data_IF_939759236976
#
_entry.id   IF_939759236976
#
_cell.length_a   1.000
_cell.length_b   1.000
_cell.length_c   1.000
_cell.angle_alpha   90.00
_cell.angle_beta   90.00
_cell.angle_gamma   90.00
#
_symmetry.space_group_name_H-M   'P 1'
#
loop_
_entity.id
_entity.type
_entity.pdbx_description
1 polymer ?
#
# COMPACT_ATOMS: atom_id res chain seq x y z
N UNK A 1 -13.61 11.75 18.48
CA UNK A 1 -12.84 13.50 18.05
C UNK A 1 -11.13 13.11 18.18
N UNK A 2 -10.78 13.13 16.33
CA UNK A 2 -9.03 13.14 16.22
C UNK A 2 -8.80 14.34 16.76
N UNK A 3 -8.35 14.94 17.26
CA UNK A 3 -7.54 16.22 17.56
C UNK A 3 -6.45 16.26 16.47
N UNK A 4 -6.77 16.72 15.39
CA UNK A 4 -5.96 17.35 14.16
C UNK A 4 -5.18 18.74 14.91
N UNK A 5 -3.91 18.27 15.69
CA UNK A 5 -2.98 18.97 15.98
C UNK A 5 -2.85 19.71 14.40
N UNK A 6 -2.54 21.45 14.56
CA UNK A 6 -2.06 21.73 12.84
C UNK A 6 0.00 21.78 12.56
N UNK A 7 0.01 20.29 13.16
CA UNK A 7 1.46 20.62 13.25
C UNK A 7 2.03 19.31 12.80
N UNK A 8 0.84 18.53 12.52
CA UNK A 8 1.16 17.28 11.98
C UNK A 8 1.10 16.90 9.88
N UNK A 9 0.82 17.66 9.41
CA UNK A 9 0.82 17.56 8.14
C UNK A 9 -0.82 17.39 7.24
N UNK A 10 -0.83 17.70 6.30
CA UNK A 10 -2.34 17.52 5.67
C UNK A 10 -2.70 15.97 5.33
N UNK A 11 -4.36 16.34 4.99
CA UNK A 11 -4.97 15.24 4.40
C UNK A 11 -4.88 14.30 2.92
N UNK A 12 -5.00 13.40 2.76
CA UNK A 12 -4.60 13.00 1.22
C UNK A 12 -5.11 13.23 0.44
N UNK A 13 -6.41 13.67 0.77
CA UNK A 13 -7.47 14.55 -0.03
C UNK A 13 -6.81 15.68 -0.40
N UNK A 14 -6.04 16.46 -0.04
CA UNK A 14 -5.49 17.63 -0.68
C UNK A 14 -3.96 17.50 -1.38
N UNK A 15 -3.74 16.59 -1.64
CA UNK A 15 -2.66 16.19 -2.69
C UNK A 15 -2.83 16.68 -3.99
N UNK A 16 -2.01 17.30 -4.69
CA UNK A 16 -2.73 18.28 -6.03
C UNK A 16 -2.16 17.63 -6.98
N UNK A 17 -1.44 16.98 -7.41
CA UNK A 17 -0.86 16.24 -8.41
C UNK A 17 -0.92 14.50 -8.19
N UNK A 18 -1.25 13.54 -9.44
CA UNK A 18 -0.35 12.67 -9.43
C UNK A 18 0.48 12.10 -8.73
N UNK A 19 1.50 12.88 -9.36
CA UNK A 19 3.02 12.73 -9.16
C UNK A 19 3.32 13.00 -7.46
N UNK A 20 2.40 14.10 -7.03
CA UNK A 20 3.19 13.84 -5.70
C UNK A 20 2.13 12.74 -5.03
N UNK A 21 0.79 12.51 -5.40
CA UNK A 21 0.02 11.43 -4.58
C UNK A 21 1.04 10.16 -4.65
N UNK A 22 1.82 9.80 -6.14
CA UNK A 22 2.70 8.41 -6.34
C UNK A 22 3.96 8.37 -4.86
N UNK A 23 4.59 9.76 -4.67
CA UNK A 23 5.44 9.92 -3.91
C UNK A 23 4.98 9.70 -2.38
N UNK A 24 4.22 10.04 -1.94
CA UNK A 24 3.58 10.10 -1.00
C UNK A 24 3.13 8.78 -0.39
N UNK A 25 3.00 7.90 -1.48
CA UNK A 25 2.66 6.30 -1.37
C UNK A 25 3.63 5.48 -1.53
N UNK A 26 4.70 6.04 -2.20
CA UNK A 26 6.36 5.37 -2.34
C UNK A 26 6.44 5.22 -0.63
N UNK A 27 6.13 6.56 0.00
CA UNK A 27 7.27 6.72 1.03
C UNK A 27 6.09 6.08 2.10
N UNK A 28 5.22 5.69 1.32
CA UNK A 28 3.79 5.36 2.93
C UNK A 28 4.77 4.05 2.44
N UNK A 29 4.93 3.37 1.86
CA UNK A 29 5.70 1.75 1.97
C UNK A 29 7.14 1.91 2.89
N UNK A 30 7.88 2.92 2.48
CA UNK A 30 9.44 2.92 3.37
C UNK A 30 8.93 3.00 4.78
N UNK A 31 7.99 3.99 4.92
CA UNK A 31 7.69 4.03 6.62
C UNK A 31 7.44 3.03 7.07
N UNK A 32 6.47 2.49 6.45
CA UNK A 32 5.79 1.08 6.90
C UNK A 32 6.88 0.12 6.94
N UNK A 33 7.91 0.13 6.63
CA UNK A 33 9.12 -0.74 6.74
C UNK A 33 9.87 -0.62 7.69
N UNK A 34 10.32 1.03 7.56
CA UNK A 34 11.01 1.18 8.55
C UNK A 34 10.36 0.88 9.98
N UNK A 35 9.00 1.06 10.38
CA UNK A 35 8.42 0.90 11.63
C UNK A 35 8.19 -1.11 11.71
N UNK A 36 8.21 -1.81 11.02
CA UNK A 36 8.37 -3.05 10.94
C UNK A 36 9.99 -3.69 11.69
N UNK A 37 10.94 -2.77 10.80
CA UNK A 37 12.34 -2.80 11.18
C UNK A 37 12.68 -2.73 12.93
N UNK A 38 11.88 -1.70 13.01
CA UNK A 38 11.69 -1.35 14.32
C UNK A 38 10.95 -2.16 15.53
N UNK A 39 10.42 -3.42 15.22
CA UNK A 39 8.97 -4.21 15.45
C UNK A 39 8.03 -3.34 15.97
N UNK A 40 7.27 -2.79 14.85
CA UNK A 40 6.48 -2.00 14.92
C UNK A 40 5.41 -2.41 13.51
N UNK A 41 4.67 -3.24 14.21
CA UNK A 41 3.38 -3.08 12.91
C UNK A 41 2.21 -2.82 13.13
N UNK A 42 1.15 -1.98 11.94
CA UNK A 42 0.80 -0.76 11.99
C UNK A 42 -0.46 -1.53 12.03
N UNK A 43 -1.25 -2.22 11.24
CA UNK A 43 -2.31 -2.82 11.66
C UNK A 43 -3.24 -2.03 11.26
N UNK A 44 -3.39 -0.92 10.82
CA UNK A 44 -4.54 0.30 10.74
C UNK A 44 -4.07 0.87 9.41
N UNK A 45 -3.92 1.01 8.14
CA UNK A 45 -3.35 1.80 7.51
C UNK A 45 -4.88 2.19 6.61
N UNK A 46 -4.95 3.44 6.43
CA UNK A 46 -6.03 3.93 5.68
C UNK A 46 -5.88 5.59 5.04
N UNK A 47 -6.58 5.70 4.59
CA UNK A 47 -6.56 7.40 3.84
C UNK A 47 -6.70 8.41 4.94
N UNK A 48 -6.90 7.95 6.58
CA UNK A 48 -7.30 8.98 7.14
C UNK A 48 -5.68 8.92 8.60
N UNK A 49 -4.78 7.98 7.91
CA UNK A 49 -3.81 7.62 8.74
C UNK A 49 -2.21 7.73 8.27
N UNK A 50 -2.62 8.12 6.87
CA UNK A 50 -1.46 8.62 5.77
C UNK A 50 -1.36 9.71 5.79
N UNK A 51 -0.69 10.90 5.59
CA UNK A 51 -0.90 12.38 5.85
C UNK A 51 0.59 12.64 4.73
N UNK A 52 -0.05 13.83 3.82
CA UNK A 52 0.87 14.55 3.38
C UNK A 52 2.37 15.46 4.30
N UNK A 53 3.62 15.01 4.16
CA UNK A 53 4.27 15.84 4.93
C UNK A 53 4.16 17.47 5.02
N UNK A 54 4.44 18.02 5.99
CA UNK A 54 4.56 19.31 5.92
C UNK A 54 5.82 20.10 4.60
N UNK A 55 5.35 21.02 4.06
CA UNK A 55 5.79 21.28 3.10
C UNK A 55 6.78 22.50 3.75
N UNK A 56 6.33 23.30 4.60
CA UNK A 56 6.99 24.66 5.06
C UNK A 56 7.81 24.42 6.15
N UNK A 57 7.81 23.80 6.88
CA UNK A 57 7.77 23.28 8.38
C UNK A 57 9.31 22.60 8.94
N UNK A 58 10.17 23.09 8.72
CA UNK A 58 11.90 22.70 8.71
C UNK A 58 11.89 21.81 10.19
N UNK A 59 10.99 22.30 11.42
CA UNK A 59 11.44 21.60 12.53
C UNK A 59 10.89 20.13 12.36
N UNK A 60 9.60 19.69 11.65
CA UNK A 60 9.90 18.64 11.25
C UNK A 60 10.89 17.47 10.49
N UNK A 61 11.64 18.08 10.26
CA UNK A 61 12.53 17.28 9.68
C UNK A 61 13.81 17.57 10.50
N UNK A 62 14.10 18.32 11.31
CA UNK A 62 15.29 18.75 12.14
C UNK A 62 14.62 17.46 13.48
N UNK A 63 13.67 17.07 14.05
CA UNK A 63 13.00 15.83 15.03
C UNK A 63 12.99 14.73 14.60
N UNK A 64 13.57 14.74 13.09
CA UNK A 64 13.62 13.32 12.53
C UNK A 64 14.73 12.82 12.10
N UNK A 65 15.91 13.89 12.38
CA UNK A 65 17.33 13.42 12.38
C UNK A 65 18.24 12.03 13.05
N UNK A 66 18.74 11.32 12.28
CA UNK A 66 18.81 10.26 12.91
C UNK A 66 18.18 9.06 12.53
N UNK A 67 16.79 9.51 12.46
CA UNK A 67 16.43 7.94 12.34
C UNK A 67 15.58 7.26 10.72
N UNK A 68 16.72 7.94 9.70
CA UNK A 68 16.66 7.40 8.28
C UNK A 68 17.27 6.80 7.86
N UNK A 69 18.22 6.26 8.50
CA UNK A 69 19.96 6.08 8.04
C UNK A 69 19.91 4.12 7.12
N UNK A 70 18.21 4.15 7.96
CA UNK A 70 18.33 2.64 7.32
C UNK A 70 17.27 2.25 6.35
N UNK A 71 16.44 3.46 5.81
CA UNK A 71 15.85 3.33 4.79
C UNK A 71 15.81 4.49 3.54
N UNK A 72 15.54 4.30 2.38
CA UNK A 72 15.72 5.47 1.43
C UNK A 72 14.17 6.00 1.08
N UNK A 73 13.87 7.15 0.95
CA UNK A 73 12.88 7.65 0.65
C UNK A 73 12.79 8.12 -0.56
N UNK A 74 12.06 8.15 -1.32
CA UNK A 74 11.74 8.55 -2.98
C UNK A 74 12.55 9.80 -3.22
N UNK A 75 12.27 10.35 -2.43
CA UNK A 75 13.12 11.77 -2.91
C UNK A 75 14.93 11.80 -2.96
N UNK A 76 15.32 10.82 -2.30
CA UNK A 76 16.78 10.22 -2.21
C UNK A 76 17.04 9.23 -3.28
N UNK A 77 15.65 8.44 -3.53
CA UNK A 77 16.12 7.77 -4.49
C UNK A 77 16.36 8.39 -6.21
N UNK A 78 15.39 9.23 -6.23
CA UNK A 78 15.50 9.71 -7.49
C UNK A 78 16.53 10.71 -7.33
N UNK A 79 17.43 11.22 -6.47
CA UNK A 79 18.54 11.33 -6.40
C UNK A 79 18.86 11.53 -5.10
N UNK A 80 20.26 10.95 -5.14
CA UNK A 80 21.10 10.04 -3.88
C UNK A 80 21.80 11.09 -2.99
N UNK A 81 21.85 12.40 -3.59
CA UNK A 81 23.03 13.45 -2.82
C UNK A 81 21.41 14.45 -1.87
N UNK A 82 20.56 13.88 -1.97
CA UNK A 82 19.37 14.99 -1.39
C UNK A 82 19.61 14.19 0.24
N UNK A 83 19.51 15.07 1.22
CA UNK A 83 18.65 14.60 2.77
C UNK A 83 17.48 13.57 2.59
N UNK A 84 17.18 12.90 3.37
CA UNK A 84 16.37 12.29 3.99
C UNK A 84 14.80 13.37 4.02
N UNK A 85 14.03 13.19 3.15
CA UNK A 85 12.89 14.25 3.32
C UNK A 85 11.35 13.34 2.77
N UNK A 86 10.79 12.66 3.88
CA UNK A 86 9.47 11.89 3.85
C UNK A 86 8.46 13.04 2.64
N UNK A 87 7.91 12.12 1.85
CA UNK A 87 6.54 12.98 1.63
C UNK A 87 5.00 12.82 2.06
N UNK A 88 5.42 12.18 2.88
CA UNK A 88 4.11 11.43 3.98
C UNK A 88 4.75 11.28 5.50
N UNK A 89 3.67 11.12 6.40
CA UNK A 89 3.56 10.70 7.62
C UNK A 89 2.29 9.72 7.72
N UNK A 90 2.95 8.51 8.93
CA UNK A 90 1.93 7.51 8.76
C UNK A 90 1.54 7.39 10.09
N UNK A 91 0.39 7.81 10.56
CA UNK A 91 0.35 7.97 12.27
C UNK A 91 -1.29 7.17 12.53
N UNK A 92 -1.39 7.66 13.86
CA UNK A 92 -2.48 6.64 14.36
C UNK A 92 -1.88 5.46 14.99
N UNK A 93 -0.94 4.77 15.55
CA UNK A 93 -0.27 3.90 16.38
C UNK A 93 -1.04 3.34 17.38
N UNK A 94 -2.52 3.33 17.89
CA UNK A 94 -3.17 3.22 18.57
C UNK A 94 -3.43 1.45 18.83
N UNK A 95 -3.59 0.77 17.21
CA UNK A 95 -3.85 -0.38 16.41
C UNK A 95 -2.57 -0.90 16.54
N UNK A 96 -1.13 -0.52 16.77
CA UNK A 96 -0.31 -0.75 16.52
C UNK A 96 0.18 -2.18 17.70
N UNK A 97 1.19 -3.01 16.87
CA UNK A 97 1.41 -4.26 17.76
C UNK A 97 2.87 -4.77 17.56
N UNK A 98 4.00 -4.80 18.45
CA UNK A 98 5.01 -5.45 18.48
C UNK A 98 4.99 -6.89 18.19
N UNK A 99 5.18 -7.74 16.62
CA UNK A 99 5.41 -9.16 16.19
C UNK A 99 6.25 -9.86 17.11
N UNK A 100 7.28 -9.57 17.32
CA UNK A 100 8.56 -10.29 18.27
C UNK A 100 8.08 -10.45 19.18
N UNK A 101 7.23 -9.54 20.19
CA UNK A 101 7.22 -9.60 21.67
C UNK A 101 5.89 -10.08 21.62
N UNK A 102 5.30 -9.91 20.78
CA UNK A 102 4.27 -10.74 20.72
C UNK A 102 4.05 -12.11 20.67
N UNK A 103 4.71 -12.52 19.67
CA UNK A 103 5.34 -14.05 19.18
C UNK A 103 5.69 -14.45 20.97
N UNK A 104 6.83 -13.97 21.39
CA UNK A 104 7.06 -14.73 22.87
C UNK A 104 6.16 -14.73 23.44
N UNK A 105 5.48 -13.89 23.74
CA UNK A 105 4.12 -13.69 24.78
C UNK A 105 3.35 -14.64 24.53
N UNK A 106 3.01 -14.36 22.89
CA UNK A 106 1.89 -15.74 22.48
C UNK A 106 2.18 -17.28 22.98
N UNK A 107 3.66 -17.61 22.90
CA UNK A 107 3.85 -18.86 23.21
C UNK A 107 4.03 -19.22 24.62
N UNK A 108 3.92 -18.25 25.66
CA UNK A 108 3.51 -18.38 27.10
C UNK A 108 2.35 -18.63 27.37
N UNK A 109 1.57 -17.40 26.78
CA UNK A 109 0.29 -17.11 26.93
C UNK A 109 -0.35 -17.58 25.63
N UNK A 110 -1.35 -18.78 25.96
CA UNK A 110 -2.15 -19.39 24.85
C UNK A 110 -3.25 -18.45 24.75
N UNK A 111 -3.72 -17.51 25.12
CA UNK A 111 -5.18 -16.32 24.91
C UNK A 111 -4.12 -15.03 24.80
N UNK A 112 -2.85 -14.86 24.18
CA UNK A 112 -2.68 -13.56 23.36
C UNK A 112 -3.11 -13.63 21.60
N UNK A 113 -4.34 -12.98 22.06
CA UNK A 113 -5.02 -13.05 20.64
C UNK A 113 -4.93 -11.56 19.83
N UNK A 114 -4.31 -10.74 20.00
CA UNK A 114 -3.72 -9.57 19.94
C UNK A 114 -3.61 -9.30 18.17
N UNK A 115 -2.53 -10.36 18.05
CA UNK A 115 -2.86 -10.11 16.31
C UNK A 115 -3.54 -11.11 15.40
N UNK A 116 -4.38 -11.12 15.89
CA UNK A 116 -5.99 -11.93 15.15
C UNK A 116 -6.99 -11.47 14.92
N UNK A 117 -6.93 -10.10 16.29
CA UNK A 117 -7.94 -9.22 16.35
C UNK A 117 -8.15 -8.99 15.05
N UNK A 118 -9.05 -8.45 14.32
CA UNK A 118 -9.78 -8.06 13.33
C UNK A 118 -9.52 -6.24 13.62
N UNK A 119 -8.63 -6.00 13.27
CA UNK A 119 -7.76 -4.34 13.36
C UNK A 119 -7.97 -3.84 12.04
N UNK A 120 -8.41 -2.70 11.78
CA UNK A 120 -8.25 -2.10 10.31
C UNK A 120 -9.27 -1.20 10.18
N UNK A 121 -9.19 -0.06 9.35
CA UNK A 121 -10.71 0.79 8.65
C UNK A 121 -11.48 -0.41 8.08
N UNK A 122 -12.47 -0.67 8.49
CA UNK A 122 -13.01 -1.18 7.15
C UNK A 122 -12.71 -1.54 6.02
N UNK A 123 -12.86 -0.36 5.14
CA UNK A 123 -12.74 -0.07 3.63
C UNK A 123 -11.69 -0.56 2.99
N UNK A 124 -10.46 -0.53 4.17
CA UNK A 124 -9.61 -0.90 3.60
C UNK A 124 -8.44 -1.86 4.06
N UNK A 125 -8.83 -2.68 5.53
CA UNK A 125 -8.23 -4.17 5.98
C UNK A 125 -8.15 -4.75 5.01
N UNK A 126 -6.99 -5.83 4.95
CA UNK A 126 -6.62 -6.68 4.21
C UNK A 126 -7.88 -7.94 4.54
N UNK A 127 -8.18 -8.63 2.94
CA UNK A 127 -9.40 -9.56 3.08
C UNK A 127 -9.12 -10.70 3.88
N UNK A 128 -7.55 -11.46 4.73
CA UNK A 128 -7.63 -12.07 5.23
C UNK A 128 -8.03 -11.60 7.14
N UNK A 129 -7.66 -10.67 7.14
CA UNK A 129 -7.79 -9.93 8.34
C UNK A 129 -9.40 -9.71 8.36
N UNK A 130 -9.97 -9.09 6.96
CA UNK A 130 -11.44 -9.14 7.10
C UNK A 130 -11.84 -9.99 7.88
N UNK A 131 -11.86 -11.45 7.12
CA UNK A 131 -12.22 -12.95 7.68
C UNK A 131 -11.79 -12.91 8.59
N UNK A 132 -10.36 -12.96 9.33
CA UNK A 132 -9.79 -13.34 10.22
C UNK A 132 -9.55 -14.67 10.33
N UNK A 133 -9.45 -14.62 8.94
CA UNK A 133 -8.60 -16.58 8.99
C UNK A 133 -7.67 -15.89 7.57
N UNK A 134 -7.01 -17.04 6.98
CA UNK A 134 -6.26 -17.43 5.77
C UNK A 134 -7.34 -17.38 4.65
N UNK A 135 -7.00 -16.48 3.08
CA UNK A 135 -7.76 -16.93 2.77
C UNK A 135 -7.85 -18.40 2.00
N UNK A 136 -8.88 -18.89 1.23
CA UNK A 136 -8.88 -19.56 0.45
C UNK A 136 -8.06 -20.42 0.15
N UNK A 137 -7.71 -21.50 -0.66
CA UNK A 137 -6.81 -22.12 -1.87
C UNK A 137 -6.52 -21.68 -2.90
N UNK A 138 -7.52 -21.43 -3.33
CA UNK A 138 -8.08 -20.36 -4.63
C UNK A 138 -7.07 -19.32 -5.09
N UNK A 139 -6.30 -18.60 -3.78
CA UNK A 139 -5.85 -17.57 -3.32
C UNK A 139 -4.38 -18.02 -3.07
N UNK A 140 -3.76 -19.41 -3.14
CA UNK A 140 -2.08 -19.85 -2.99
C UNK A 140 -1.42 -18.91 -4.15
N UNK A 141 -0.82 -18.47 -3.74
CA UNK A 141 0.75 -17.27 -4.83
C UNK A 141 1.11 -18.48 -5.91
N UNK A 142 0.39 -19.45 -6.73
CA UNK A 142 1.07 -20.09 -7.59
C UNK A 142 1.62 -18.91 -9.24
N UNK A 143 3.02 -18.80 -9.02
CA UNK A 143 3.02 -18.57 -10.47
C UNK A 143 3.52 -16.56 -10.54
N UNK A 144 3.23 -16.42 -9.17
CA UNK A 144 3.36 -14.79 -8.95
C UNK A 144 4.59 -14.61 -9.09
N UNK A 145 5.44 -13.31 -9.94
CA UNK A 145 6.57 -12.68 -9.62
C UNK A 145 6.48 -11.92 -9.47
N UNK A 146 8.00 -11.26 -8.97
CA UNK A 146 8.35 -9.76 -8.06
C UNK A 146 8.01 -8.67 -9.50
N UNK A 147 7.25 -7.97 -9.36
CA UNK A 147 7.50 -6.82 -10.54
C UNK A 147 8.97 -6.35 -10.82
N UNK A 148 9.12 -6.20 -12.02
CA UNK A 148 10.75 -5.47 -12.69
C UNK A 148 10.90 -3.96 -12.77
N UNK A 149 11.78 -3.78 -12.33
CA UNK A 149 11.81 -2.16 -12.61
C UNK A 149 12.12 -1.79 -14.04
N UNK A 150 11.62 -0.65 -15.52
CA UNK A 150 12.58 -0.68 -16.17
C UNK A 150 14.01 -0.24 -16.11
N UNK A 151 14.48 0.06 -17.16
CA UNK A 151 16.13 0.47 -17.41
C UNK A 151 16.39 1.60 -16.51
N UNK A 152 15.58 2.95 -16.42
CA UNK A 152 16.02 3.53 -16.04
C UNK A 152 15.46 3.81 -14.57
N UNK A 153 14.26 3.25 -13.93
CA UNK A 153 13.95 2.92 -12.61
C UNK A 153 14.73 1.82 -11.79
N UNK A 154 15.22 1.32 -12.31
CA UNK A 154 16.41 0.04 -12.21
C UNK A 154 17.40 1.08 -11.72
N UNK A 155 17.68 1.51 -12.33
CA UNK A 155 19.26 2.32 -12.45
C UNK A 155 19.08 3.08 -10.88
N UNK A 156 17.95 3.67 -10.80
CA UNK A 156 17.57 4.59 -9.64
C UNK A 156 17.69 4.13 -8.50
N UNK A 157 17.28 3.11 -8.77
CA UNK A 157 17.00 2.10 -7.99
C UNK A 157 18.44 1.32 -6.95
N UNK A 158 18.75 1.03 -8.16
CA UNK A 158 20.29 0.02 -7.24
C UNK A 158 21.77 1.03 -6.79
N UNK A 159 21.29 2.13 -7.71
CA UNK A 159 22.22 3.04 -7.20
C UNK A 159 22.27 3.47 -5.19
N UNK A 160 20.95 2.96 -4.55
CA UNK A 160 20.97 2.62 -3.32
C UNK A 160 21.93 1.43 -3.00
N UNK A 161 23.27 1.77 -2.73
CA UNK A 161 24.06 0.20 -2.18
C UNK A 161 23.37 -1.01 -1.36
N UNK A 162 21.86 -0.49 -0.35
CA UNK A 162 21.62 -1.46 0.24
C UNK A 162 20.59 -2.00 -0.21
N UNK A 163 20.12 -1.89 -1.51
CA UNK A 163 19.10 -2.28 -2.95
C UNK A 163 19.46 -3.77 -2.55
N UNK A 164 17.94 -4.58 -1.99
CA UNK A 164 18.25 -6.26 -2.01
C UNK A 164 17.12 -6.74 -3.36
N UNK A 165 17.17 -5.99 -4.65
CA UNK A 165 16.20 -5.97 -5.34
C UNK A 165 16.50 -7.42 -6.34
N UNK A 166 17.81 -8.20 -6.38
CA UNK A 166 17.97 -9.53 -6.46
C UNK A 166 17.72 -10.43 -6.07
N UNK A 167 17.74 -9.93 -4.82
CA UNK A 167 17.26 -10.57 -3.42
C UNK A 167 16.06 -11.02 -3.50
N UNK A 168 14.89 -10.21 -3.16
CA UNK A 168 13.88 -10.45 -3.54
C UNK A 168 12.79 -11.01 -4.93
N UNK A 169 13.74 -10.66 -6.11
CA UNK A 169 13.63 -11.58 -7.07
C UNK A 169 14.06 -13.03 -6.95
N UNK A 170 14.69 -13.51 -6.69
CA UNK A 170 14.68 -15.24 -6.33
C UNK A 170 14.37 -15.43 -5.53
N UNK A 171 14.18 -14.31 -4.34
CA UNK A 171 12.86 -15.27 -2.82
C UNK A 171 11.34 -15.92 -3.32
N UNK A 172 11.08 -14.36 -4.60
CA UNK A 172 9.43 -14.21 -5.11
C UNK A 172 9.44 -15.53 -6.20
N UNK A 173 10.43 -15.33 -7.28
CA UNK A 173 10.29 -16.30 -8.34
C UNK A 173 10.80 -17.54 -8.69
N UNK A 174 12.08 -17.53 -7.87
CA UNK A 174 12.53 -19.00 -7.87
C UNK A 174 12.53 -19.58 -5.91
N UNK A 175 11.74 -18.85 -5.62
CA UNK A 175 11.73 -19.49 -3.64
C UNK A 175 10.74 -21.04 -3.88
N UNK A 176 10.74 -21.22 -2.36
CA UNK A 176 9.69 -22.58 -2.43
C UNK A 176 8.36 -22.70 -2.72
N UNK A 177 8.03 -23.50 -2.89
CA UNK A 177 6.40 -23.96 -3.40
C UNK A 177 5.68 -23.70 -2.31
N UNK A 178 4.30 -22.92 -2.41
CA UNK A 178 4.11 -22.71 -1.21
C UNK A 178 3.22 -24.15 -0.95
N UNK A 179 3.25 -23.60 0.64
CA UNK A 179 2.60 -25.09 1.16
C UNK A 179 1.38 -25.06 1.19
N UNK A 180 0.18 -26.35 0.50
CA UNK A 180 -0.99 -26.68 0.44
C UNK A 180 -1.76 -26.68 2.09
N UNK A 181 -0.62 -26.72 3.09
CA UNK A 181 -1.35 -26.46 4.56
C UNK A 181 -0.93 -25.50 5.45
N UNK A 182 -1.27 -24.28 5.64
CA UNK A 182 -0.99 -22.86 6.82
C UNK A 182 -0.20 -23.37 7.68
N UNK A 183 1.23 -23.47 7.35
CA UNK A 183 1.94 -23.77 8.60
C UNK A 183 1.46 -22.89 10.15
N UNK A 184 0.42 -22.04 10.08
CA UNK A 184 -0.02 -21.57 11.63
C UNK A 184 -1.08 -22.30 11.68
N UNK A 185 -1.31 -23.00 13.17
CA UNK A 185 -2.35 -23.11 13.61
C UNK A 185 -3.53 -21.83 14.16
N UNK A 186 -2.97 -20.45 13.98
CA UNK A 186 -3.60 -20.13 14.48
C UNK A 186 -3.35 -18.41 13.18
N UNK A 187 -4.30 -18.10 12.90
CA UNK A 187 -4.29 -16.40 11.68
C UNK A 187 -3.25 -15.42 12.54
N UNK A 188 -2.94 -14.73 12.20
CA UNK A 188 -1.62 -13.73 12.39
C UNK A 188 -1.94 -12.45 11.39
N UNK A 189 -1.90 -11.09 11.92
CA UNK A 189 -2.01 -9.95 10.89
C UNK A 189 -0.45 -10.40 10.75
N UNK A 190 0.23 -9.94 9.42
CA UNK A 190 1.75 -9.75 9.23
C UNK A 190 1.62 -8.31 8.23
N UNK A 191 3.31 -8.50 8.08
CA UNK A 191 3.25 -7.04 7.10
C UNK A 191 2.58 -6.87 5.38
N UNK A 192 2.84 -7.84 4.93
CA UNK A 192 1.92 -8.02 3.91
C UNK A 192 0.48 -7.35 3.38
N UNK A 193 -0.25 -7.67 4.79
CA UNK A 193 -1.78 -7.20 5.09
C UNK A 193 -1.29 -5.56 4.95
N UNK A 194 -0.73 -4.93 5.76
CA UNK A 194 -0.56 -3.66 6.02
C UNK A 194 -0.15 -2.96 4.34
N UNK A 195 0.95 -3.64 3.62
CA UNK A 195 0.45 -3.92 2.17
C UNK A 195 -0.41 -3.57 0.85
N UNK A 196 -1.23 -4.97 1.59
CA UNK A 196 -2.95 -5.07 0.45
C UNK A 196 -3.73 -3.81 1.08
N UNK A 197 -3.20 -2.93 2.39
CA UNK A 197 -4.23 -2.24 2.98
C UNK A 197 -4.06 -0.94 2.15
N UNK A 198 -3.06 -0.82 2.08
CA UNK A 198 -1.90 0.34 1.39
C UNK A 198 -2.42 0.56 0.09
N UNK A 199 -2.18 -0.87 -0.93
CA UNK A 199 -3.42 -1.06 -2.02
C UNK A 199 -4.77 -0.60 -2.21
N UNK A 200 -5.54 -0.42 -1.62
CA UNK A 200 -6.53 -0.76 -1.72
C UNK A 200 -6.95 1.30 -0.75
N UNK A 201 -6.06 2.17 -0.06
CA UNK A 201 -5.98 3.71 -0.14
C UNK A 201 -5.61 4.01 -1.34
N UNK A 202 -4.47 3.70 -1.94
CA UNK A 202 -4.32 3.75 -3.75
C UNK A 202 -4.94 3.72 -4.33
N UNK A 203 -5.66 2.38 -4.29
CA UNK A 203 -7.48 2.31 -5.65
C UNK A 203 -8.21 3.29 -5.31
N UNK A 204 -8.47 3.56 -4.03
CA UNK A 204 -9.88 4.10 -3.24
C UNK A 204 -9.70 5.81 -3.91
N UNK A 205 -8.25 6.65 -3.82
CA UNK A 205 -7.80 7.33 -4.23
C UNK A 205 -8.16 7.75 -5.35
N UNK A 206 -7.09 6.85 -6.34
CA UNK A 206 -7.22 6.60 -7.87
C UNK A 206 -8.46 7.12 -8.56
N UNK A 207 -9.24 6.10 -7.89
CA UNK A 207 -10.60 5.59 -8.41
C UNK A 207 -11.54 6.85 -8.61
N UNK A 208 -11.50 7.79 -7.63
CA UNK A 208 -12.26 9.03 -7.25
C UNK A 208 -11.32 10.10 -7.53
N UNK A 209 -10.23 9.96 -7.82
CA UNK A 209 -9.49 11.17 -8.34
C UNK A 209 -10.64 11.79 -9.62
N UNK A 210 -10.35 13.29 -10.03
CA UNK A 210 -10.42 13.43 -11.19
C UNK A 210 -9.46 14.57 -11.60
N UNK A 211 -9.12 15.14 -13.04
CA UNK A 211 -8.27 16.06 -13.34
C UNK A 211 -9.48 17.62 -12.51
N UNK A 212 -7.97 18.85 -12.54
CA UNK A 212 -8.49 20.23 -11.84
C UNK A 212 -9.87 20.46 -12.58
N UNK A 213 -9.89 20.51 -14.16
CA UNK A 213 -11.09 21.09 -15.04
C UNK A 213 -12.20 20.12 -14.87
N UNK A 214 -12.64 19.16 -13.96
CA UNK A 214 -13.21 18.07 -14.06
C UNK A 214 -14.73 18.77 -14.00
N UNK A 215 -15.68 18.09 -15.52
CA UNK A 215 -16.99 18.16 -15.43
C UNK A 215 -17.52 16.74 -15.09
N UNK A 216 -19.01 17.40 -14.35
CA UNK A 216 -19.07 15.53 -13.83
C UNK A 216 -19.41 14.71 -14.75
N UNK A 217 -19.52 13.59 -14.77
CA UNK A 217 -20.02 12.68 -15.68
C UNK A 217 -21.71 12.16 -15.36
N UNK A 218 -21.83 12.24 -16.86
CA UNK A 218 -23.38 11.88 -17.43
C UNK A 218 -24.08 11.23 -16.63
N UNK A 219 -22.54 10.21 -17.55
CA UNK A 219 -23.37 8.43 -16.85
C UNK A 219 -21.82 7.92 -16.70
N UNK A 220 -22.18 7.31 -15.01
CA UNK A 220 -20.58 6.67 -14.68
C UNK A 220 -20.56 5.03 -15.43
N UNK A 221 -19.12 5.16 -15.07
CA UNK A 221 -19.01 3.87 -15.68
C UNK A 221 -19.72 2.32 -14.23
N UNK A 222 -20.28 1.19 -15.17
CA UNK A 222 -20.77 0.21 -14.39
C UNK A 222 -19.51 -0.46 -13.18
N UNK A 223 -18.50 -0.97 -13.83
CA UNK A 223 -17.07 -0.96 -12.94
C UNK A 223 -16.76 -0.04 -12.08
N UNK A 224 -16.82 1.42 -12.65
CA UNK A 224 -16.66 2.13 -11.18
C UNK A 224 -17.93 1.96 -10.54
N UNK A 225 -18.83 2.20 -10.72
CA UNK A 225 -19.86 2.11 -9.78
C UNK A 225 -19.95 0.50 -8.55
N UNK A 226 -19.28 -0.18 -9.41
CA UNK A 226 -19.39 -1.73 -8.66
C UNK A 226 -18.18 -1.60 -7.69
N UNK A 227 -17.18 -0.89 -7.95
CA UNK A 227 -16.14 -0.78 -7.73
C UNK A 227 -16.93 0.16 -5.78
N UNK A 228 -16.80 1.38 -5.89
CA UNK A 228 -17.49 2.53 -5.50
C UNK A 228 -18.49 1.50 -3.94
N UNK A 229 -19.48 0.92 -4.67
CA UNK A 229 -20.33 0.30 -3.82
C UNK A 229 -19.52 -1.14 -3.27
N UNK A 230 -18.56 -1.94 -3.54
CA UNK A 230 -17.72 -2.74 -3.35
C UNK A 230 -16.79 -2.21 -2.04
N UNK A 231 -16.17 -1.11 -1.73
CA UNK A 231 -15.40 -0.31 -0.91
C UNK A 231 -16.26 -0.12 -0.06
N UNK A 232 -17.46 0.60 -0.32
CA UNK A 232 -17.82 1.37 0.76
C UNK A 232 -19.12 0.37 1.79
N UNK A 233 -19.38 -0.78 0.94
CA UNK A 233 -20.68 -1.72 1.95
C UNK A 233 -19.28 -2.45 2.43
N UNK A 234 -18.15 -2.88 2.48
CA UNK A 234 -17.18 -3.40 2.83
C UNK A 234 -17.81 -3.65 4.45
N UNK A 235 -17.28 -4.43 5.28
CA UNK A 235 -17.27 -4.90 6.57
C UNK A 235 -16.60 -5.79 7.11
N UNK A 236 -16.00 -5.86 8.02
CA UNK A 236 -15.38 -7.24 8.58
C UNK A 236 -16.57 -8.42 9.55
N UNK A 237 -16.30 -9.21 8.68
CA UNK A 237 -17.21 -10.43 8.94
C UNK A 237 -16.54 -11.73 8.47
N UNK A 238 -17.02 -12.87 9.59
CA UNK A 238 -16.78 -14.32 9.12
C UNK A 238 -17.62 -14.98 8.14
N UNK A 239 -18.86 -14.16 7.52
CA UNK A 239 -19.85 -14.71 7.10
C UNK A 239 -20.16 -14.41 5.81
N UNK A 240 -19.75 -13.12 5.69
CA UNK A 240 -19.80 -12.11 4.13
C UNK A 240 -18.93 -12.56 3.15
N UNK A 241 -18.78 -12.69 1.99
CA UNK A 241 -17.88 -12.55 1.41
C UNK A 241 -17.47 -10.76 1.00
N UNK A 242 -15.71 -10.84 1.02
CA UNK A 242 -15.57 -9.56 0.69
C UNK A 242 -15.58 -8.95 -0.95
N UNK A 243 -16.47 -7.90 -0.76
CA UNK A 243 -17.01 -7.48 -2.42
C UNK A 243 -16.06 -7.55 -3.09
N UNK A 244 -14.61 -6.91 -2.54
CA UNK A 244 -13.97 -6.59 -3.53
C UNK A 244 -12.56 -7.79 -3.74
N UNK A 245 -13.36 -8.77 -3.49
CA UNK A 245 -12.77 -10.00 -4.06
C UNK A 245 -12.79 -10.64 -5.54
N UNK A 246 -14.25 -9.71 -5.98
CA UNK A 246 -14.88 -9.92 -7.29
C UNK A 246 -13.96 -9.14 -8.30
N UNK A 247 -13.44 -8.08 -7.90
CA UNK A 247 -12.57 -7.23 -8.75
C UNK A 247 -11.67 -7.87 -9.57
N UNK A 248 -11.89 -7.80 -10.84
CA UNK A 248 -10.57 -8.07 -11.96
C UNK A 248 -9.16 -7.42 -11.60
N UNK A 249 -8.07 -8.12 -11.70
CA UNK A 249 -7.00 -7.65 -11.82
C UNK A 249 -6.75 -6.88 -13.55
N UNK A 250 -7.34 -7.17 -14.37
CA UNK A 250 -7.02 -6.74 -15.62
C UNK A 250 -7.00 -5.20 -15.80
N UNK A 251 -5.78 -4.74 -16.39
CA UNK A 251 -5.54 -3.32 -16.66
C UNK A 251 -7.58 -2.61 -17.21
N UNK A 252 -8.00 -3.04 -18.05
CA UNK A 252 -9.26 -2.86 -18.75
C UNK A 252 -9.89 -2.59 -17.90
N UNK A 253 -10.17 -3.62 -17.17
CA UNK A 253 -10.90 -3.14 -15.96
C UNK A 253 -10.66 -2.27 -14.94
N UNK A 254 -9.45 -1.52 -15.09
CA UNK A 254 -9.20 -0.73 -13.83
C UNK A 254 -9.21 0.32 -14.59
N UNK A 255 -9.04 1.01 -16.31
CA UNK A 255 -9.37 1.69 -17.36
C UNK A 255 -11.10 2.01 -17.09
N UNK A 256 -11.59 1.21 -16.77
CA UNK A 256 -12.91 1.50 -16.55
C UNK A 256 -13.43 2.26 -15.17
N UNK A 257 -12.47 1.49 -14.18
CA UNK A 257 -12.76 2.65 -12.97
C UNK A 257 -12.21 4.05 -12.44
N UNK A 258 -11.22 3.66 -13.31
CA UNK A 258 -10.46 5.53 -13.74
C UNK A 258 -11.41 6.46 -14.00
N UNK A 259 -11.19 7.69 -13.83
CA UNK A 259 -11.08 8.95 -14.48
C UNK A 259 -10.29 8.57 -16.04
N UNK A 260 -11.34 8.45 -17.11
CA UNK A 260 -10.16 8.86 -18.42
C UNK A 260 -8.87 9.32 -18.61
N UNK A 261 -8.68 10.43 -17.26
CA UNK A 261 -7.61 11.18 -17.71
C UNK A 261 -6.60 10.49 -16.70
N UNK A 262 -6.88 9.38 -16.21
CA UNK A 262 -5.80 8.79 -15.47
C UNK A 262 -6.12 7.45 -15.55
N UNK A 263 -6.56 7.15 -16.81
CA UNK A 263 -6.14 5.88 -17.50
C UNK A 263 -4.59 4.59 -17.54
N UNK A 264 -4.16 5.74 -17.97
CA UNK A 264 -2.06 5.67 -17.87
C UNK A 264 -1.81 4.72 -16.98
N UNK A 265 -1.95 5.30 -15.53
CA UNK A 265 -1.78 4.44 -14.72
C UNK A 265 -2.38 3.02 -14.24
N UNK A 266 -3.52 2.71 -14.88
CA UNK A 266 -4.21 1.33 -14.78
C UNK A 266 -3.46 0.13 -15.20
N UNK A 267 -2.25 -0.08 -15.95
CA UNK A 267 -1.30 -1.36 -15.86
C UNK A 267 -0.42 -1.04 -14.99
N UNK A 268 -0.28 -0.03 -14.11
CA UNK A 268 0.45 -0.01 -12.57
C UNK A 268 -0.60 -0.60 -11.42
N UNK A 269 -1.53 -0.13 -11.33
CA UNK A 269 -2.99 -0.82 -10.72
C UNK A 269 -3.32 -2.36 -10.91
N UNK A 270 -3.22 -2.87 -11.99
CA UNK A 270 -3.60 -4.18 -12.16
C UNK A 270 -2.32 -4.79 -11.62
N UNK A 271 -1.02 -4.61 -12.02
CA UNK A 271 0.20 -5.16 -11.30
C UNK A 271 0.14 -5.54 -9.99
N UNK A 272 -0.41 -4.22 -9.38
CA UNK A 272 -0.32 -3.92 -8.04
C UNK A 272 -1.09 -5.09 -7.31
N UNK A 273 -2.54 -5.50 -8.07
CA UNK A 273 -3.28 -6.24 -7.77
C UNK A 273 -3.03 -7.76 -8.01
N UNK A 274 -2.93 -7.78 -8.83
CA UNK A 274 -1.98 -9.03 -9.21
C UNK A 274 -1.25 -9.62 -8.05
N UNK A 275 -0.57 -9.05 -7.76
CA UNK A 275 1.05 -9.15 -6.57
C UNK A 275 0.14 -9.57 -5.27
N UNK A 276 -1.11 -8.29 -5.07
CA UNK A 276 -1.85 -8.17 -3.40
C UNK A 276 -2.72 -9.36 -3.47
N UNK A 277 -3.15 -9.41 -4.73
CA UNK A 277 -4.24 -10.55 -4.54
C UNK A 277 -4.56 -12.43 -3.81
N UNK A 278 -3.19 -13.03 -4.11
CA UNK A 278 -3.03 -13.73 -3.24
C UNK A 278 -2.68 -13.45 -1.99
N UNK A 279 -3.11 -15.21 -1.31
CA UNK A 279 -2.25 -15.19 0.08
C UNK A 279 -1.46 -15.60 0.90
N UNK A 280 -0.75 -14.59 0.85
CA UNK A 280 1.17 -14.88 0.98
C UNK A 280 1.19 -15.73 2.24
N UNK A 281 0.15 -15.82 3.44
CA UNK A 281 0.44 -16.72 4.16
C UNK A 281 0.79 -17.87 3.66
N UNK A 282 0.26 -18.77 3.04
CA UNK A 282 1.41 -19.71 2.52
C UNK A 282 2.25 -19.56 2.35
N UNK A 283 3.13 -18.74 2.10
CA UNK A 283 4.60 -18.78 2.09
C UNK A 283 5.31 -18.50 3.00
N UNK A 284 5.27 -19.02 3.95
CA UNK A 284 5.83 -19.13 5.01
C UNK A 284 7.50 -18.71 6.07
N UNK A 285 8.08 -19.12 5.18
CA UNK A 285 9.37 -18.88 4.73
C UNK A 285 9.92 -17.92 4.01
N UNK A 286 8.83 -17.11 3.11
CA UNK A 286 9.07 -15.74 2.48
C UNK A 286 8.85 -14.86 3.50
N UNK A 287 7.42 -14.86 4.03
CA UNK A 287 7.20 -13.90 5.00
C UNK A 287 8.63 -13.91 6.30
N UNK A 288 8.86 -14.82 6.74
CA UNK A 288 9.70 -14.72 7.56
C UNK A 288 11.44 -14.24 7.18
N UNK A 289 12.04 -14.58 5.84
CA UNK A 289 13.21 -14.01 5.20
C UNK A 289 13.17 -13.00 4.97
N UNK A 290 11.78 -12.73 3.87
CA UNK A 290 11.42 -11.21 2.85
C UNK A 290 9.96 -10.88 3.68
N UNK A 291 9.73 -10.25 4.86
CA UNK A 291 8.48 -10.15 5.44
C UNK A 291 8.40 -8.71 4.44
N UNK A 292 8.82 -7.94 4.11
CA UNK A 292 8.95 -7.07 3.03
C UNK A 292 8.66 -6.95 1.92
N UNK A 293 8.60 -8.08 0.97
CA UNK A 293 8.13 -8.40 -0.46
C UNK A 293 6.77 -7.81 -0.90
N UNK A 294 5.95 -7.34 -0.34
CA UNK A 294 4.80 -7.08 -0.88
C UNK A 294 5.20 -5.54 -0.90
N UNK A 295 5.59 -4.80 0.25
CA UNK A 295 5.88 -3.00 0.37
C UNK A 295 6.61 -2.98 -0.88
N UNK A 296 7.91 -3.99 -1.26
CA UNK A 296 9.12 -3.91 -2.05
C UNK A 296 8.23 -3.77 -3.32
N UNK A 297 7.07 -5.15 -3.92
CA UNK A 297 6.57 -4.95 -4.82
C UNK A 297 5.73 -3.86 -5.69
N UNK A 298 5.06 -3.24 -4.16
CA UNK A 298 4.51 -1.96 -4.58
C UNK A 298 5.09 -0.90 -4.76
N UNK A 299 6.25 -0.49 -3.89
CA UNK A 299 7.39 0.42 -4.02
C UNK A 299 8.07 0.24 -6.08
N UNK A 300 8.42 -0.72 -6.16
CA UNK A 300 8.90 -0.58 -7.68
C UNK A 300 7.60 -0.04 -9.02
N UNK A 301 6.71 -0.43 -8.71
CA UNK A 301 5.46 -0.21 -9.54
C UNK A 301 5.30 1.42 -9.34
N UNK A 302 5.15 1.79 -8.04
CA UNK A 302 5.16 3.14 -8.00
C UNK A 302 6.58 3.62 -8.60
N UNK A 303 7.36 3.25 -8.03
CA UNK A 303 8.78 3.98 -8.72
C UNK A 303 8.86 4.10 -10.43
N UNK A 304 8.52 3.01 -10.94
CA UNK A 304 8.44 3.12 -12.48
C UNK A 304 7.19 4.12 -13.16
N UNK A 305 5.88 4.14 -12.42
CA UNK A 305 5.16 5.29 -12.77
C UNK A 305 5.82 6.97 -12.12
N UNK A 306 6.32 7.05 -10.93
CA UNK A 306 6.60 7.93 -10.92
C UNK A 306 8.20 8.90 -11.95
N UNK A 307 9.20 7.95 -12.54
CA UNK A 307 9.98 8.20 -13.34
C UNK A 307 9.18 8.46 -14.51
N UNK A 308 8.02 7.50 -14.73
CA UNK A 308 7.12 7.61 -16.13
C UNK A 308 6.98 9.58 -16.13
N UNK A 309 6.53 9.80 -15.25
CA UNK A 309 5.71 11.22 -14.86
C UNK A 309 6.86 11.87 -14.77
N UNK A 310 7.92 11.99 -14.35
CA UNK A 310 9.05 12.59 -14.25
C UNK A 310 9.73 12.90 -15.61
N UNK A 311 9.87 11.61 -16.59
CA UNK A 311 10.39 12.01 -17.99
C UNK A 311 9.50 12.70 -18.52
N UNK A 312 8.05 12.07 -18.65
CA UNK A 312 7.23 13.28 -18.94
C UNK A 312 6.10 14.17 -18.20
N UNK A 313 6.09 15.44 -18.10
CA UNK A 313 5.26 15.69 -17.14
C UNK A 313 3.76 15.96 -17.85
N UNK A 314 3.43 15.89 -19.00
CA UNK A 314 2.47 15.80 -19.41
C UNK A 314 1.91 14.75 -19.05
N UNK A 315 2.10 13.89 -18.43
CA UNK A 315 1.44 12.60 -17.90
C UNK A 315 1.34 12.92 -16.14
N UNK A 316 1.63 14.27 -15.57
CA UNK A 316 1.28 14.89 -14.09
C UNK A 316 -0.25 15.36 -13.97
N UNK A 317 -0.97 14.84 -13.95
CA UNK A 317 -2.31 15.19 -13.60
C UNK A 317 -2.59 15.66 -12.26
N UNK A 318 -3.21 16.86 -12.33
CA UNK A 318 -3.22 18.09 -11.61
C UNK A 318 -4.93 17.74 -11.18
N UNK A 319 -5.36 17.41 -9.69
CA UNK A 319 -6.33 16.99 -9.51
C UNK A 319 -7.61 18.00 -8.81
N UNK A 320 -8.78 17.89 -8.72
CA UNK A 320 -9.62 18.80 -8.55
C UNK A 320 -9.49 19.73 -6.80
N UNK A 321 -9.35 20.55 -6.50
CA UNK A 321 -9.30 20.74 -5.05
C UNK A 321 -10.24 20.07 -4.01
N UNK A 322 -11.06 18.97 -4.45
CA UNK A 322 -12.41 19.03 -3.40
C UNK A 322 -12.50 17.16 -4.18
N UNK A 323 -11.26 17.22 -4.84
CA UNK A 323 -11.52 15.78 -5.27
C UNK A 323 -11.95 14.17 -5.43
N UNK A 324 -13.77 14.30 -5.76
CA UNK A 324 -14.31 12.78 -5.65
C UNK A 324 -14.97 13.17 -7.21
N UNK A 325 -14.47 12.63 -7.63
CA UNK A 325 -15.75 12.16 -8.85
C UNK A 325 -17.06 11.48 -8.01
N UNK A 326 -18.55 12.40 -8.45
CA UNK A 326 -19.28 11.81 -7.64
C UNK A 326 -19.70 10.47 -7.68
N UNK A 327 -19.88 10.28 -5.94
CA UNK A 327 -20.47 8.93 -5.86
C UNK A 327 -21.53 9.21 -6.04
N UNK A 328 -21.61 7.41 -6.30
CA UNK A 328 -23.10 7.60 -6.97
C UNK A 328 -24.18 7.19 -5.80
N UNK A 329 -25.48 8.11 -6.15
CA UNK A 329 -26.38 8.08 -4.94
C UNK A 329 -27.00 7.15 -4.21
#
# INVERSE_FOLDING_TARGET
MRVVTRDVGDSLSKTPTLLEFLKIMYDACVVQRNMHRKGILHRNISDGNIMMAPKDNGRYYEDCVGGYNTVKYVNQVLNPNQSPKPACLVIDLGHSADPDYLAVVSAENKNSEILAERTGTPKFISRSVSKGKLLDDFYIPHRVKMPKLDEQSHKLYIACPESKYEAYNNAVDEGGQPSSEPAATRFTHQLFHDAESTFWVISWFLARSAPKDYEKENKLNAKFEMFIKGMESHYPSNDTPDQRADFSTTPETWKQILHPSLVDVAPMLSEMHKYILPEWGYRPELNTEHPEHAHEALMRLLLREIVRIEDDKTKDVVFAPLGTRNLPE
#
